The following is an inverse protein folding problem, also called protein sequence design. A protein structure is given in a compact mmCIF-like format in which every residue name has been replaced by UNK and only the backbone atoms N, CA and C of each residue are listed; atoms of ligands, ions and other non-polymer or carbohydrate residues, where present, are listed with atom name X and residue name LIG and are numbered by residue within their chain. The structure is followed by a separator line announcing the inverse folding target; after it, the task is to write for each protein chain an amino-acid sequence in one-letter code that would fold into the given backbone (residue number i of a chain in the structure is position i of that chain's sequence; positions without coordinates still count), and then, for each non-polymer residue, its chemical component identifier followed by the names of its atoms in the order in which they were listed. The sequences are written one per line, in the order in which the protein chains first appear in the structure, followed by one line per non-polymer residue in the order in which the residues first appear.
data_IF_545583005916
#
_entry.id   IF_545583005916
#
_cell.length_a   1.000
_cell.length_b   1.000
_cell.length_c   1.000
_cell.angle_alpha   90.00
_cell.angle_beta   90.00
_cell.angle_gamma   90.00
#
_symmetry.space_group_name_H-M   'P 1'
#
loop_
_entity.id
_entity.type
_entity.pdbx_description
1 polymer ?
#
# COMPACT_ATOMS: atom_id res chain seq x y z
N UNK A 1 8.43 -12.95 19.29
CA UNK A 1 8.66 -12.47 18.30
C UNK A 1 9.76 -11.49 17.61
N UNK A 2 10.86 -12.43 16.98
CA UNK A 2 12.11 -11.63 16.69
C UNK A 2 11.92 -10.10 15.76
N UNK A 3 12.05 -8.86 15.85
CA UNK A 3 11.75 -7.71 14.89
C UNK A 3 11.99 -7.96 13.40
N UNK A 4 10.72 -7.49 12.81
CA UNK A 4 11.21 -8.34 10.80
C UNK A 4 9.26 -8.41 10.53
N UNK A 5 10.11 -8.25 9.37
CA UNK A 5 8.35 -8.25 8.73
C UNK A 5 8.28 -9.90 7.74
N UNK A 6 7.16 -10.89 8.10
CA UNK A 6 7.08 -12.06 7.49
C UNK A 6 5.76 -12.03 6.69
N UNK A 7 5.70 -12.90 5.24
CA UNK A 7 4.15 -12.67 4.68
C UNK A 7 4.12 -14.37 4.53
N UNK A 8 2.73 -14.89 5.63
CA UNK A 8 2.80 -16.37 5.50
C UNK A 8 1.76 -16.44 4.19
N UNK A 9 0.80 -15.66 3.81
CA UNK A 9 0.37 -16.05 2.91
C UNK A 9 0.21 -15.29 1.78
N UNK A 10 -0.40 -15.17 0.57
CA UNK A 10 -0.82 -14.48 -0.44
C UNK A 10 -2.28 -15.79 -1.29
N UNK A 11 -3.28 -14.81 -0.56
CA UNK A 11 -4.39 -15.93 -1.91
C UNK A 11 -5.22 -14.87 -2.27
N UNK A 12 -6.76 -15.20 -2.99
CA UNK A 12 -7.46 -14.11 -3.87
C UNK A 12 -7.06 -13.84 -4.97
N UNK A 13 -6.22 -14.71 -5.90
CA UNK A 13 -5.95 -14.59 -7.36
C UNK A 13 -5.40 -15.87 -7.74
N UNK A 14 -5.52 -15.88 -8.81
CA UNK A 14 -4.39 -16.99 -10.00
C UNK A 14 -2.81 -16.85 -10.09
N UNK A 15 -2.12 -17.80 -9.69
CA UNK A 15 -1.40 -17.64 -9.58
C UNK A 15 -0.22 -17.36 -8.46
N UNK A 16 1.06 -17.66 -8.01
CA UNK A 16 1.59 -17.37 -6.86
C UNK A 16 2.33 -16.26 -7.41
N UNK A 17 3.10 -15.27 -5.61
CA UNK A 17 2.99 -13.90 -5.57
C UNK A 17 4.00 -14.35 -4.68
N UNK A 18 5.32 -13.17 -4.66
CA UNK A 18 6.47 -13.90 -3.75
C UNK A 18 6.26 -13.61 -2.09
N UNK A 19 6.58 -14.42 -1.43
CA UNK A 19 5.96 -14.40 0.20
C UNK A 19 7.75 -14.08 0.86
N UNK A 20 8.60 -13.27 -0.27
CA UNK A 20 9.82 -12.95 0.20
C UNK A 20 9.41 -11.35 0.29
N UNK A 21 9.24 -10.46 1.88
CA UNK A 21 8.98 -9.58 2.05
C UNK A 21 9.55 -8.00 0.90
N UNK A 22 10.62 -7.80 0.87
CA UNK A 22 11.68 -7.34 -0.29
C UNK A 22 10.67 -7.08 -1.29
N UNK A 23 10.50 -7.94 -1.83
CA UNK A 23 9.79 -8.64 -3.14
C UNK A 23 8.37 -8.74 -3.95
N UNK A 24 7.70 -8.19 -2.78
CA UNK A 24 5.95 -8.03 -2.76
C UNK A 24 5.89 -6.71 -1.75
N UNK A 25 4.61 -5.66 -3.08
CA UNK A 25 4.59 -4.28 -2.45
C UNK A 25 3.53 -4.67 -0.91
N UNK A 26 3.14 -5.27 -0.84
CA UNK A 26 2.95 -4.74 0.66
C UNK A 26 3.53 -5.67 1.66
N UNK A 27 4.65 -6.20 1.66
CA UNK A 27 6.07 -6.90 2.38
C UNK A 27 6.84 -5.14 2.34
N UNK A 28 7.21 -5.11 1.57
CA UNK A 28 8.35 -3.76 1.17
C UNK A 28 7.50 -2.77 1.79
N UNK A 29 6.15 -1.97 1.68
CA UNK A 29 5.81 -1.42 2.32
C UNK A 29 5.74 -1.18 3.51
N UNK A 30 5.55 -2.54 4.47
CA UNK A 30 5.33 -2.98 5.75
C UNK A 30 7.00 -2.74 6.13
N UNK A 31 7.84 -3.10 5.67
CA UNK A 31 9.22 -3.00 5.70
C UNK A 31 9.86 -1.47 5.55
N UNK A 32 9.87 -0.63 5.19
CA UNK A 32 9.72 0.60 4.79
C UNK A 32 9.29 1.20 6.44
N UNK A 33 7.96 0.96 6.93
CA UNK A 33 7.22 1.49 7.85
C UNK A 33 8.15 1.03 9.11
N UNK A 34 8.22 -0.16 9.21
CA UNK A 34 8.94 -0.84 10.35
C UNK A 34 10.26 -0.10 10.55
N UNK A 35 10.84 -0.09 9.36
CA UNK A 35 12.18 0.64 9.49
C UNK A 35 12.33 1.60 9.97
N UNK A 36 11.67 2.68 9.76
CA UNK A 36 11.22 4.14 10.42
C UNK A 36 10.67 3.61 11.71
N UNK A 37 9.79 3.63 12.01
CA UNK A 37 9.04 3.15 13.35
C UNK A 37 9.53 2.62 14.46
N UNK A 38 10.51 1.77 13.87
CA UNK A 38 11.26 0.34 15.32
C UNK A 38 10.53 0.12 16.00
N UNK A 39 9.19 -0.82 16.06
CA UNK A 39 8.79 -1.11 16.58
C UNK A 39 9.00 -2.65 17.21
N UNK A 40 9.37 -3.09 18.77
CA UNK A 40 9.86 -3.67 19.75
C UNK A 40 9.06 -5.09 18.99
N UNK A 41 8.25 -5.15 18.14
CA UNK A 41 7.96 -6.84 17.67
C UNK A 41 7.69 -6.99 15.61
N UNK A 42 7.77 -8.41 16.12
CA UNK A 42 7.55 -8.48 14.03
C UNK A 42 6.24 -8.73 14.30
N UNK A 43 5.98 -8.46 12.56
CA UNK A 43 4.82 -8.22 11.77
C UNK A 43 4.60 -9.54 10.80
N UNK A 44 3.43 -10.05 11.34
CA UNK A 44 3.17 -11.48 10.13
C UNK A 44 1.94 -10.96 9.05
N UNK A 45 2.34 -10.96 7.61
CA UNK A 45 1.40 -10.70 6.84
C UNK A 45 0.48 -11.89 6.32
N UNK A 46 -0.87 -11.82 6.12
CA UNK A 46 -1.54 -12.76 5.56
C UNK A 46 -2.30 -11.52 4.25
N UNK A 47 -2.14 -11.78 3.03
CA UNK A 47 -2.58 -11.25 2.06
C UNK A 47 -3.87 -11.72 1.43
N UNK A 48 -4.81 -11.17 1.50
CA UNK A 48 -5.74 -11.31 0.54
C UNK A 48 -6.42 -10.56 -0.40
N UNK A 49 -6.35 -10.99 -1.82
CA UNK A 49 -6.30 -10.41 -2.78
C UNK A 49 -7.49 -10.20 -3.74
N UNK A 50 -8.51 -9.02 -3.41
CA UNK A 50 -9.59 -9.41 -4.49
C UNK A 50 -9.71 -8.28 -5.56
N UNK A 51 -8.59 -8.15 -6.14
CA UNK A 51 -8.38 -7.76 -7.01
C UNK A 51 -7.45 -8.23 -8.79
N UNK A 52 -8.03 -8.53 -9.49
CA UNK A 52 -7.32 -9.89 -10.67
C UNK A 52 -6.13 -9.01 -10.54
N UNK A 53 -4.79 -9.88 -11.03
CA UNK A 53 -3.24 -9.19 -11.55
C UNK A 53 -3.54 -9.13 -13.12
N UNK A 54 -2.82 -7.92 -13.12
CA UNK A 54 -2.99 -7.54 -14.40
C UNK A 54 -3.71 -5.98 -15.08
N UNK A 55 -5.23 -6.26 -14.03
CA UNK A 55 -6.61 -5.88 -14.24
C UNK A 55 -6.43 -4.60 -15.00
N UNK A 56 -4.97 -3.92 -14.84
CA UNK A 56 -5.50 -2.52 -14.23
C UNK A 56 -5.64 -1.33 -13.47
N UNK A 57 -6.57 -2.21 -12.76
CA UNK A 57 -7.05 -1.66 -11.52
C UNK A 57 -6.48 -1.09 -10.11
N UNK A 58 -5.05 -1.15 -9.86
CA UNK A 58 -4.15 -0.68 -9.10
C UNK A 58 -4.17 -1.60 -7.84
N UNK A 59 -4.58 -3.01 -8.41
CA UNK A 59 -4.39 -4.13 -7.40
C UNK A 59 -2.88 -4.23 -6.58
N UNK A 60 -2.00 -3.83 -6.75
CA UNK A 60 -0.44 -3.68 -6.23
C UNK A 60 -0.44 -2.42 -5.04
N UNK A 61 -1.12 -1.44 -5.41
CA UNK A 61 -1.37 -0.06 -4.79
C UNK A 61 -2.02 -0.87 -3.32
N UNK A 62 -3.28 -0.84 -4.02
CA UNK A 62 -4.42 -1.76 -2.79
C UNK A 62 -3.46 -2.16 -1.93
N UNK A 63 -2.91 -3.01 -2.40
CA UNK A 63 -1.62 -4.39 -1.56
C UNK A 63 -1.28 -3.17 -0.55
N UNK A 64 -0.19 -3.05 -1.16
CA UNK A 64 1.12 -1.93 -0.56
C UNK A 64 0.10 -0.85 0.57
N UNK A 65 -1.33 -0.14 0.20
CA UNK A 65 -1.57 0.65 1.43
C UNK A 65 -2.51 0.11 2.04
N UNK A 66 -3.13 -1.72 2.13
CA UNK A 66 -3.40 -1.92 2.81
C UNK A 66 -2.47 -2.68 3.93
N UNK A 67 -1.81 -2.88 3.37
CA UNK A 67 -0.60 -3.65 4.28
C UNK A 67 0.03 -2.49 5.27
N UNK A 68 0.31 -1.57 4.87
CA UNK A 68 0.58 -0.50 5.77
C UNK A 68 -0.07 0.34 6.56
N UNK A 69 -1.44 0.48 6.34
CA UNK A 69 -2.29 0.97 7.17
C UNK A 69 -2.43 -0.39 8.42
N UNK A 70 -3.35 -1.61 8.00
CA UNK A 70 -3.25 -2.29 9.02
C UNK A 70 -1.59 -2.42 9.97
N UNK A 71 -0.89 -2.40 9.57
CA UNK A 71 0.79 -1.98 10.08
C UNK A 71 0.79 -1.09 11.04
N UNK A 72 0.59 0.24 10.52
CA UNK A 72 0.34 1.11 11.34
C UNK A 72 -0.75 1.31 12.66
N UNK A 73 -1.84 0.71 12.59
CA UNK A 73 -2.81 0.63 13.49
C UNK A 73 -1.88 -0.56 14.54
N UNK A 74 -0.66 -1.34 14.29
CA UNK A 74 -0.19 -1.59 15.04
C UNK A 74 0.83 -1.08 16.48
N UNK A 75 0.93 -0.05 15.85
CA UNK A 75 1.55 0.93 16.47
C UNK A 75 1.20 1.80 17.38
N UNK A 76 2.73 2.21 18.91
CA UNK A 76 1.94 2.62 19.96
C UNK A 76 1.32 3.97 19.85
N UNK A 77 1.93 4.36 18.81
CA UNK A 77 1.90 6.14 18.48
C UNK A 77 1.32 5.63 16.54
N UNK A 78 0.48 5.66 16.03
CA UNK A 78 -0.10 5.68 14.75
C UNK A 78 0.58 6.88 14.24
N UNK A 79 1.03 6.61 13.07
CA UNK A 79 1.74 7.91 12.07
C UNK A 79 0.10 8.29 11.39
N UNK A 80 0.53 9.59 10.97
CA UNK A 80 -1.24 10.07 10.07
C UNK A 80 -1.01 9.53 8.93
N UNK A 81 -2.20 9.92 7.86
CA UNK A 81 -1.94 8.79 6.84
C UNK A 81 -1.25 9.55 5.59
N UNK A 82 -0.99 10.80 5.67
CA UNK A 82 -0.22 11.78 4.85
C UNK A 82 1.35 10.95 4.70
N UNK A 83 1.82 10.67 6.02
CA UNK A 83 2.86 9.97 6.30
C UNK A 83 3.30 8.53 5.76
N UNK A 84 1.95 7.07 5.62
CA UNK A 84 1.80 6.46 5.33
C UNK A 84 2.46 6.45 3.62
N UNK A 85 2.05 7.45 2.89
CA UNK A 85 2.18 7.59 1.71
C UNK A 85 3.32 7.09 0.93
N UNK A 86 4.54 8.02 1.63
CA UNK A 86 6.01 7.53 1.17
C UNK A 86 6.42 5.88 1.66
N UNK A 87 5.67 5.19 2.60
CA UNK A 87 5.89 3.92 2.78
C UNK A 87 4.95 2.55 2.10
N UNK A 88 4.05 3.15 1.34
CA UNK A 88 3.41 2.80 0.17
C UNK A 88 3.52 2.94 -1.05
N UNK A 89 4.38 4.05 -1.38
CA UNK A 89 5.10 4.27 -2.64
C UNK A 89 6.26 3.47 -3.00
N UNK A 90 6.87 3.46 -1.31
CA UNK A 90 8.31 2.05 -1.49
C UNK A 90 7.84 0.77 -1.93
N UNK A 91 6.31 0.43 -1.49
CA UNK A 91 6.23 -1.16 -1.45
C UNK A 91 5.75 -0.93 -3.34
N UNK A 92 4.92 0.11 -3.91
CA UNK A 92 4.81 -0.01 -5.00
C UNK A 92 5.78 0.38 -6.17
N UNK A 93 6.73 0.93 -6.00
CA UNK A 93 8.50 0.50 -6.60
C UNK A 93 8.55 -0.98 -6.83
N UNK A 94 7.73 -1.84 -6.30
CA UNK A 94 8.51 -3.09 -6.24
C UNK A 94 7.80 -4.01 -7.44
N UNK A 95 6.71 -3.43 -7.84
CA UNK A 95 5.97 -4.18 -8.61
C UNK A 95 6.12 -3.16 -10.30
N UNK A 96 6.23 -2.02 -10.11
CA UNK A 96 6.30 -0.72 -11.24
C UNK A 96 7.48 -0.52 -11.58
N UNK A 97 8.93 -1.09 -10.52
CA UNK A 97 9.98 -0.46 -11.27
C UNK A 97 10.42 1.36 -11.07
N UNK A 98 9.21 1.72 -10.63
CA UNK A 98 9.21 3.35 -10.13
C UNK A 98 8.46 3.57 -9.16
N UNK A 99 8.36 5.21 -8.71
CA UNK A 99 7.81 5.48 -7.44
C UNK A 99 6.72 6.43 -8.34
N UNK A 100 5.50 5.70 -8.22
CA UNK A 100 4.58 6.68 -8.40
C UNK A 100 3.24 6.52 -7.45
N UNK A 101 2.45 7.74 -7.27
CA UNK A 101 1.62 7.77 -6.42
C UNK A 101 0.28 7.55 -6.99
N UNK A 102 0.11 7.95 -7.51
CA UNK A 102 -0.81 7.76 -8.80
C UNK A 102 -1.88 6.63 -8.12
N UNK A 103 -2.07 5.70 -8.27
CA UNK A 103 -2.50 4.40 -7.61
C UNK A 103 -2.81 4.71 -6.14
N UNK A 104 -1.73 5.09 -5.52
CA UNK A 104 -1.54 5.25 -4.06
C UNK A 104 -2.31 6.11 -3.15
N UNK A 105 -2.21 7.47 -3.66
CA UNK A 105 -2.75 8.22 -3.18
C UNK A 105 -4.61 8.13 -3.33
N UNK A 106 -5.08 7.55 -3.99
CA UNK A 106 -6.57 7.51 -4.51
C UNK A 106 -6.96 6.37 -3.31
N UNK A 107 -6.06 5.20 -3.19
CA UNK A 107 -6.25 4.13 -2.14
C UNK A 107 -6.49 4.62 -0.67
N UNK A 108 -5.26 5.38 -0.39
CA UNK A 108 -4.71 5.73 0.92
C UNK A 108 -5.89 6.68 1.32
N UNK A 109 -6.16 7.64 0.25
CA UNK A 109 -7.36 9.28 1.03
C UNK A 109 -9.10 9.03 0.34
N UNK A 110 -8.94 7.87 -0.32
CA UNK A 110 -10.43 7.86 -1.04
C UNK A 110 -10.77 9.04 -2.12
N UNK A 111 -11.78 8.97 -3.25
CA UNK A 111 -12.14 9.49 -4.09
C UNK A 111 -11.16 10.16 -5.19
N UNK A 112 -11.52 11.31 -5.59
CA UNK A 112 -10.20 12.07 -6.80
C UNK A 112 -9.27 12.13 -6.72
N UNK A 113 -8.02 11.91 -6.68
CA UNK A 113 -6.64 13.12 -5.95
C UNK A 113 -6.04 13.46 -6.77
N UNK A 114 -5.81 14.36 -6.66
CA UNK A 114 -4.30 14.96 -7.60
C UNK A 114 -3.33 14.94 -6.40
N UNK A 115 -2.04 14.43 -7.06
CA UNK A 115 -0.73 14.21 -6.45
C UNK A 115 0.28 15.20 -7.25
N UNK A 116 1.54 16.54 -6.83
CA UNK A 116 2.52 16.80 -7.18
C UNK A 116 3.74 16.80 -6.47
N UNK A 117 4.56 16.08 -6.90
CA UNK A 117 5.61 15.98 -6.65
C UNK A 117 5.89 14.11 -6.39
N UNK A 118 7.24 13.89 -6.13
CA UNK A 118 7.33 12.32 -6.12
C UNK A 118 8.40 12.08 -4.80
N UNK A 119 8.93 12.81 -3.84
CA UNK A 119 9.27 12.51 -2.65
C UNK A 119 8.59 13.17 -1.61
N UNK A 120 7.91 14.23 -1.76
CA UNK A 120 7.14 14.64 -0.73
C UNK A 120 5.95 14.93 -1.83
N UNK A 121 4.91 14.00 -1.89
CA UNK A 121 3.66 14.72 -2.84
C UNK A 121 2.59 14.89 -1.79
N UNK A 122 2.77 16.80 -2.58
CA UNK A 122 1.22 16.76 -2.35
C UNK A 122 -0.26 16.38 -2.67
N UNK A 123 -0.54 16.40 -1.66
CA UNK A 123 -2.02 15.51 -2.15
C UNK A 123 -3.26 16.87 -1.83
N UNK A 124 -4.02 17.20 -2.77
CA UNK A 124 -5.49 17.64 -3.14
C UNK A 124 -6.35 16.80 -2.97
N UNK A 125 -7.30 16.33 -2.66
CA UNK A 125 -8.82 15.53 -2.60
C UNK A 125 -9.40 16.82 -3.59
N UNK A 126 -9.97 15.77 -4.71
CA UNK A 126 -11.05 16.99 -5.63
C UNK A 126 -12.58 16.30 -5.54
N UNK A 127 -13.07 17.29 -4.78
CA UNK A 127 -14.30 16.72 -4.81
C UNK A 127 -15.41 16.24 -6.15
N UNK A 128 -15.91 14.93 -5.78
CA UNK A 128 -16.43 14.55 -6.75
C UNK A 128 -18.00 14.79 -6.79
N UNK A 129 -18.84 14.80 -7.40
CA UNK A 129 -20.32 15.14 -7.41
C UNK A 129 -20.44 13.74 -7.12
N UNK A 130 -21.96 13.75 -6.28
CA UNK A 130 -22.70 12.51 -5.94
C UNK A 130 -23.08 11.42 -6.90
N UNK A 131 -23.70 12.82 -7.96
CA UNK A 131 -24.07 11.87 -9.56
C UNK A 131 -23.32 11.29 -10.41
N UNK A 132 -21.77 11.54 -10.66
CA UNK A 132 -21.00 10.83 -11.00
C UNK A 132 -20.93 9.20 -10.58
N UNK A 133 -20.78 8.64 -11.78
CA UNK A 133 -21.09 6.98 -11.36
C UNK A 133 -19.53 6.41 -12.34
N UNK A 134 -18.98 5.63 -11.58
CA UNK A 134 -17.54 5.09 -12.44
C UNK A 134 -18.55 3.13 -13.06
N UNK A 135 -18.27 3.15 -13.77
CA UNK A 135 -18.58 1.68 -14.52
C UNK A 135 -17.45 1.16 -15.17
N UNK A 136 -17.24 -0.08 -14.62
CA UNK A 136 -16.22 -1.07 -14.78
C UNK A 136 -16.60 -2.10 -16.03
N UNK A 137 -15.69 -2.23 -17.05
CA UNK A 137 -16.21 -3.25 -17.88
C UNK A 137 -14.74 -4.33 -18.61
#
# INVERSE_FOLDING_TARGET
AEPGVRIRAVTGIAGPLPLEPGLNTAGQAVLSLVGAAAPPFGIELTIEKGIPLGSGLGGSAASAVAAVVAANALLDAPLPAIELLSHAIAGEAVASGARHADNIAPALFGGLVLTVGIDHPHVKQIPVPAAVRCVLL
#
